data_IF_814285637566
#
_entry.id   IF_814285637566
#
_cell.length_a   1.000
_cell.length_b   1.000
_cell.length_c   1.000
_cell.angle_alpha   90.00
_cell.angle_beta   90.00
_cell.angle_gamma   90.00
#
_symmetry.space_group_name_H-M   'P 1'
#
loop_
_entity.id
_entity.type
_entity.pdbx_description
1 polymer ?
#
# COMPACT_ATOMS: atom_id res chain seq x y z
N UNK A 1 -12.03 -11.43 16.39
CA UNK A 1 -11.30 -10.70 16.14
C UNK A 1 -11.42 -9.25 16.89
N UNK A 2 -10.57 -9.09 16.63
CA UNK A 2 -10.42 -7.47 17.37
C UNK A 2 -10.86 -6.45 16.57
N UNK A 3 -11.34 -5.04 17.04
CA UNK A 3 -11.86 -4.42 16.47
C UNK A 3 -10.73 -3.91 15.26
N UNK A 4 -10.82 -3.39 14.43
CA UNK A 4 -10.21 -2.75 12.97
C UNK A 4 -9.52 -1.04 14.33
N UNK A 5 -8.24 -1.05 14.54
CA UNK A 5 -7.86 0.40 15.08
C UNK A 5 -7.31 1.21 14.38
N UNK A 6 -7.04 0.82 13.27
CA UNK A 6 -5.55 1.29 12.38
C UNK A 6 -6.07 1.07 10.51
N UNK A 7 -5.86 1.95 10.05
CA UNK A 7 -5.68 1.94 8.47
C UNK A 7 -4.91 2.91 7.75
N UNK A 8 -4.16 1.88 7.00
CA UNK A 8 -3.04 2.67 5.82
C UNK A 8 -3.57 2.69 4.78
N UNK A 9 -3.67 4.13 4.39
CA UNK A 9 -4.27 4.48 2.66
C UNK A 9 -3.17 5.56 2.13
N UNK A 10 -3.01 4.88 1.19
CA UNK A 10 -2.04 5.60 0.14
C UNK A 10 -2.55 5.30 -1.27
N UNK A 11 -3.13 6.28 -2.07
CA UNK A 11 -3.90 5.78 -3.22
C UNK A 11 -3.54 7.40 -4.60
N UNK A 12 -3.09 6.67 -5.46
CA UNK A 12 -2.86 7.15 -6.48
C UNK A 12 -3.96 8.11 -7.10
N UNK A 13 -5.01 7.34 -7.48
CA UNK A 13 -6.53 7.81 -7.61
C UNK A 13 -6.98 7.63 -6.54
N UNK A 14 -7.37 9.41 -6.01
CA UNK A 14 -8.14 9.88 -4.74
C UNK A 14 -10.05 9.53 -4.88
N UNK A 15 -10.47 9.22 -6.27
CA UNK A 15 -11.79 9.20 -5.69
C UNK A 15 -12.34 8.87 -4.75
N UNK A 16 -13.42 9.31 -4.05
CA UNK A 16 -14.05 8.99 -3.23
C UNK A 16 -13.94 8.46 -1.76
N UNK A 17 -12.10 8.63 -1.63
CA UNK A 17 -11.52 8.64 -0.45
C UNK A 17 -12.21 9.58 0.98
N UNK A 18 -12.28 10.58 0.51
CA UNK A 18 -12.84 11.29 1.65
C UNK A 18 -14.08 11.07 2.21
N UNK A 19 -15.09 10.80 1.85
CA UNK A 19 -16.14 9.85 2.15
C UNK A 19 -15.71 8.69 2.94
N UNK A 20 -15.10 7.94 2.51
CA UNK A 20 -14.32 6.55 2.97
C UNK A 20 -13.91 6.41 4.27
N UNK A 21 -12.62 7.44 4.19
CA UNK A 21 -11.88 8.18 4.88
C UNK A 21 -12.91 8.57 6.87
N UNK A 22 -13.96 9.80 6.44
CA UNK A 22 -14.66 10.50 7.11
C UNK A 22 -15.17 9.13 8.22
N UNK A 23 -15.99 8.40 7.69
CA UNK A 23 -16.64 7.10 7.99
C UNK A 23 -15.93 6.28 9.01
N UNK A 24 -14.07 6.22 8.54
CA UNK A 24 -13.59 5.23 9.73
C UNK A 24 -13.11 5.99 10.66
N UNK A 25 -12.86 7.28 10.52
CA UNK A 25 -12.53 7.97 11.72
C UNK A 25 -13.74 8.33 13.02
N UNK A 26 -15.11 8.48 12.28
CA UNK A 26 -16.36 8.24 13.20
C UNK A 26 -16.96 7.07 13.53
N UNK A 27 -15.72 5.77 13.42
CA UNK A 27 -15.49 4.76 13.93
C UNK A 27 -14.40 4.82 15.11
N UNK A 28 -13.84 5.41 15.10
CA UNK A 28 -12.63 5.55 16.47
C UNK A 28 -10.96 5.07 15.64
N UNK A 29 -11.00 4.92 14.20
CA UNK A 29 -10.12 4.10 13.40
C UNK A 29 -8.98 5.35 13.44
N UNK A 30 -7.93 5.27 13.64
CA UNK A 30 -6.84 6.38 13.22
C UNK A 30 -6.53 5.68 12.12
N UNK A 31 -6.24 6.83 10.97
CA UNK A 31 -5.59 6.84 9.81
C UNK A 31 -4.32 7.17 9.71
N UNK A 32 -3.37 6.53 8.61
CA UNK A 32 -2.34 6.70 8.48
C UNK A 32 -2.17 6.80 7.15
N UNK A 33 -1.30 7.88 6.73
CA UNK A 33 -1.25 8.20 4.96
C UNK A 33 0.29 8.84 4.59
N UNK A 34 0.05 8.93 3.57
CA UNK A 34 1.68 9.70 3.20
C UNK A 34 1.55 10.61 2.02
N UNK A 35 2.20 11.57 1.70
CA UNK A 35 2.16 12.36 0.41
C UNK A 35 0.94 13.00 0.03
N UNK A 36 0.63 12.58 -1.30
CA UNK A 36 -0.95 13.61 -1.69
C UNK A 36 -1.91 13.14 -1.01
N UNK A 37 -2.03 11.89 -0.72
CA UNK A 37 -3.06 11.29 0.05
C UNK A 37 -3.18 11.72 1.51
N UNK A 38 -2.14 12.03 2.11
CA UNK A 38 -2.23 12.49 3.60
C UNK A 38 -2.93 13.94 3.31
N UNK A 39 -2.26 14.94 2.00
CA UNK A 39 -2.79 16.20 2.19
C UNK A 39 -4.38 15.92 1.71
N UNK A 40 -4.74 15.45 0.80
CA UNK A 40 -6.32 15.51 0.88
C UNK A 40 -7.16 15.11 1.73
N UNK A 41 -6.93 14.38 2.40
CA UNK A 41 -7.77 13.99 3.81
C UNK A 41 -7.26 14.84 4.48
N UNK A 42 -5.94 15.63 5.00
CA UNK A 42 -6.43 16.98 5.72
C UNK A 42 -7.25 18.27 5.15
N UNK A 43 -7.20 18.09 3.96
CA UNK A 43 -7.95 18.87 2.97
C UNK A 43 -9.42 19.21 3.49
N UNK A 44 -9.60 17.59 3.58
CA UNK A 44 -11.44 17.70 4.00
C UNK A 44 -12.02 17.45 5.29
N UNK A 45 -10.57 17.82 6.35
CA UNK A 45 -10.74 18.29 7.97
C UNK A 45 -10.34 16.90 8.60
N UNK A 46 -9.87 15.73 8.33
CA UNK A 46 -9.60 14.64 8.99
C UNK A 46 -8.32 14.64 9.46
N UNK A 47 -8.23 14.18 10.77
CA UNK A 47 -7.26 13.82 11.72
C UNK A 47 -6.09 12.82 10.89
N UNK A 48 -5.14 13.09 10.43
CA UNK A 48 -4.25 11.86 9.86
C UNK A 48 -2.53 11.79 10.54
N UNK A 49 -2.18 10.54 11.04
CA UNK A 49 -1.03 10.50 10.98
C UNK A 49 -0.06 10.32 9.91
N UNK A 50 1.22 11.11 9.55
CA UNK A 50 2.21 10.64 8.51
C UNK A 50 2.34 9.22 8.77
N UNK A 51 3.04 8.54 7.79
CA UNK A 51 3.92 7.04 8.16
C UNK A 51 5.10 7.63 8.90
N UNK A 52 5.62 8.89 8.45
CA UNK A 52 7.25 8.87 8.82
C UNK A 52 6.81 9.71 10.13
N UNK A 53 5.85 9.47 10.87
CA UNK A 53 5.52 9.89 12.35
C UNK A 53 5.40 8.54 12.87
N UNK A 54 4.49 7.27 12.40
CA UNK A 54 4.31 6.30 12.39
C UNK A 54 5.41 5.23 12.81
N UNK A 55 6.34 5.67 11.42
CA UNK A 55 8.15 4.81 11.38
C UNK A 55 8.78 5.38 12.45
N UNK A 56 9.09 6.51 12.13
CA UNK A 56 10.27 7.92 12.86
C UNK A 56 11.41 7.50 11.77
N UNK A 57 10.74 7.30 10.59
CA UNK A 57 11.89 6.87 9.18
C UNK A 57 11.25 8.55 8.51
N UNK A 58 11.98 9.27 7.50
CA UNK A 58 11.26 10.10 6.80
C UNK A 58 11.15 9.44 5.27
N UNK A 59 10.31 10.24 4.81
CA UNK A 59 10.25 10.15 3.19
C UNK A 59 11.48 10.46 2.66
N UNK A 60 12.29 9.55 1.37
CA UNK A 60 13.32 9.48 1.43
C UNK A 60 13.43 8.96 -0.42
N UNK A 61 14.55 9.43 -0.99
CA UNK A 61 14.79 9.62 -2.69
C UNK A 61 13.83 9.70 -3.81
N UNK A 62 13.20 10.65 -3.63
CA UNK A 62 11.72 11.14 -4.17
C UNK A 62 10.75 10.84 -4.10
N UNK A 63 10.29 9.98 -2.73
CA UNK A 63 9.07 9.26 -2.49
C UNK A 63 8.99 7.52 -2.66
N UNK A 64 10.20 7.38 -3.62
CA UNK A 64 10.34 6.17 -3.75
C UNK A 64 10.55 4.79 -2.07
N UNK A 65 10.98 5.64 -1.03
CA UNK A 65 11.36 5.08 -0.10
C UNK A 65 10.34 5.41 0.88
N UNK A 66 9.12 5.10 1.16
CA UNK A 66 8.39 5.73 2.18
C UNK A 66 7.37 4.84 3.32
N UNK A 67 7.42 3.67 2.94
CA UNK A 67 6.37 2.82 3.46
C UNK A 67 7.66 1.30 3.28
N UNK A 68 8.43 1.21 2.69
CA UNK A 68 9.19 0.05 2.60
C UNK A 68 9.79 0.04 4.24
N UNK A 69 9.20 -0.32 5.66
CA UNK A 69 9.73 -0.17 6.64
C UNK A 69 9.38 -1.32 7.38
N UNK A 70 10.24 -1.76 8.48
CA UNK A 70 9.85 -3.23 9.33
C UNK A 70 8.20 -2.70 10.31
N UNK A 71 8.52 -1.62 10.80
CA UNK A 71 6.57 -0.67 11.52
C UNK A 71 5.64 -0.99 10.63
N UNK A 72 5.97 -0.75 9.29
CA UNK A 72 4.79 -0.69 8.65
C UNK A 72 4.43 -2.40 8.11
N UNK A 73 5.36 -3.27 7.55
CA UNK A 73 5.09 -4.46 7.37
C UNK A 73 5.05 -5.29 8.68
N UNK A 74 5.75 -5.25 9.22
CA UNK A 74 5.58 -5.98 10.83
C UNK A 74 4.36 -5.76 11.84
N UNK A 75 3.55 -4.38 11.54
CA UNK A 75 2.00 -3.91 11.61
C UNK A 75 0.97 -4.49 11.05
N UNK A 76 1.46 -5.09 9.35
CA UNK A 76 0.83 -5.76 8.29
C UNK A 76 0.38 -7.39 8.77
N UNK A 77 1.74 -8.15 8.95
CA UNK A 77 2.24 -9.00 9.15
C UNK A 77 1.97 -10.33 10.07
N UNK A 78 2.40 -9.82 11.15
CA UNK A 78 2.24 -10.21 12.44
C UNK A 78 0.67 -11.13 12.64
N UNK A 79 0.65 -12.37 12.65
CA UNK A 79 -0.48 -13.01 13.29
C UNK A 79 -0.90 -13.36 14.32
N UNK A 80 -2.21 -12.45 14.65
CA UNK A 80 -2.41 -12.00 15.98
C UNK A 80 -2.66 -13.19 16.89
N UNK A 81 -3.12 -14.30 16.34
CA UNK A 81 -3.56 -15.52 17.04
C UNK A 81 -1.88 -16.28 17.52
N UNK A 82 -0.83 -15.46 17.13
CA UNK A 82 0.03 -16.40 17.07
C UNK A 82 1.32 -15.58 18.32
N UNK A 83 1.66 -15.91 19.59
CA UNK A 83 2.09 -15.82 20.63
C UNK A 83 3.62 -15.20 20.48
N UNK A 84 4.58 -15.82 19.91
CA UNK A 84 5.39 -15.64 19.31
C UNK A 84 5.77 -14.32 18.79
N UNK A 85 4.91 -13.83 17.29
CA UNK A 85 4.59 -12.82 16.77
C UNK A 85 4.12 -11.91 17.45
N UNK A 86 3.41 -12.39 18.70
CA UNK A 86 3.12 -10.81 19.44
C UNK A 86 3.98 -10.49 20.45
N UNK A 87 4.46 -11.47 21.11
CA UNK A 87 6.08 -10.87 21.87
C UNK A 87 7.08 -9.96 20.83
N UNK A 88 7.24 -10.76 19.35
CA UNK A 88 8.27 -9.68 18.78
C UNK A 88 8.00 -8.44 18.49
N UNK A 89 6.13 -8.04 18.32
CA UNK A 89 5.75 -7.25 17.86
C UNK A 89 6.11 -5.93 19.02
N UNK A 90 6.06 -6.83 20.66
CA UNK A 90 6.04 -5.86 21.49
C UNK A 90 7.42 -5.45 21.72
N UNK A 91 8.10 -6.19 22.02
CA UNK A 91 9.73 -6.11 22.01
C UNK A 91 10.33 -5.14 21.17
N UNK A 92 9.55 -5.22 19.48
CA UNK A 92 10.36 -4.42 18.56
C UNK A 92 9.57 -2.96 18.70
N UNK A 93 8.43 -2.57 19.45
CA UNK A 93 7.33 -1.89 19.03
C UNK A 93 6.82 -1.12 17.91
N UNK A 94 6.27 -2.75 17.12
CA UNK A 94 5.39 -3.30 15.83
C UNK A 94 3.71 -2.71 16.55
N UNK A 95 3.09 -1.86 16.04
CA UNK A 95 2.09 -1.57 15.89
C UNK A 95 0.96 -2.32 14.75
N UNK A 96 -0.34 -2.80 15.03
CA UNK A 96 -0.70 -3.26 14.10
C UNK A 96 -1.25 -2.61 13.28
N UNK A 97 -1.49 -2.62 12.19
CA UNK A 97 -2.70 -2.25 11.13
C UNK A 97 -3.47 -3.38 10.44
N UNK A 98 -4.74 -2.55 10.37
CA UNK A 98 -6.09 -3.92 10.52
C UNK A 98 -6.71 -3.75 9.25
N UNK A 99 -6.26 -2.39 8.67
CA UNK A 99 -6.65 -2.22 7.10
C UNK A 99 -5.83 -1.50 6.13
N UNK A 100 -5.84 -1.82 4.80
CA UNK A 100 -4.90 -1.30 3.87
C UNK A 100 -5.85 -1.14 2.86
N UNK A 101 -5.66 0.44 2.65
CA UNK A 101 -6.42 0.71 1.26
C UNK A 101 -5.19 1.70 0.29
N UNK A 102 -5.15 0.50 -0.91
CA UNK A 102 -4.16 1.16 -2.31
C UNK A 102 -4.08 0.57 -3.50
N UNK A 103 -4.30 1.75 -4.29
CA UNK A 103 -4.89 1.65 -5.66
C UNK A 103 -3.29 1.56 -6.77
N UNK A 104 -3.03 0.61 -7.98
CA UNK A 104 -1.93 0.97 -8.04
C UNK A 104 -2.54 1.40 -9.84
N UNK A 105 -3.00 2.97 -10.26
CA UNK A 105 -3.26 2.96 -11.48
C UNK A 105 -2.56 3.97 -12.35
N UNK A 106 -1.05 4.19 -11.48
CA UNK A 106 -0.17 4.98 -11.76
C UNK A 106 0.56 4.50 -13.62
N UNK A 107 1.23 3.16 -13.27
CA UNK A 107 2.22 2.48 -14.76
C UNK A 107 1.28 2.80 -16.04
N UNK A 108 0.49 1.85 -15.60
CA UNK A 108 -0.78 1.12 -16.96
C UNK A 108 -1.56 2.74 -17.76
N UNK A 109 -1.62 3.69 -16.85
CA UNK A 109 -1.92 5.38 -17.20
C UNK A 109 -1.15 5.80 -17.81
N UNK A 110 0.56 5.82 -17.49
CA UNK A 110 1.67 6.44 -18.13
C UNK A 110 2.06 5.91 -19.27
N UNK A 111 2.41 4.82 -19.25
CA UNK A 111 2.38 3.94 -20.89
C UNK A 111 1.52 4.16 -21.92
N UNK A 112 0.49 4.81 -21.57
CA UNK A 112 -0.72 4.50 -22.63
C UNK A 112 -0.39 6.08 -23.41
N UNK A 113 0.52 6.32 -23.14
CA UNK A 113 0.76 8.05 -23.61
C UNK A 113 1.83 7.24 -24.46
N UNK A 114 1.95 7.79 -26.08
CA UNK A 114 2.55 7.27 -27.47
C UNK A 114 4.17 8.15 -27.20
N UNK A 115 3.97 8.95 -26.68
CA UNK A 115 5.14 9.78 -25.71
C UNK A 115 6.33 9.58 -24.51
N UNK A 116 5.53 8.16 -24.03
CA UNK A 116 6.02 7.50 -22.48
C UNK A 116 7.76 7.27 -23.04
N UNK A 117 8.71 7.67 -22.37
CA UNK A 117 9.96 7.74 -22.43
C UNK A 117 10.48 6.42 -21.15
N UNK A 118 11.16 5.48 -21.30
CA UNK A 118 11.82 4.54 -20.29
C UNK A 118 12.08 5.18 -19.13
N UNK A 119 12.63 6.67 -19.19
CA UNK A 119 12.77 7.12 -17.72
C UNK A 119 11.10 7.58 -17.25
N UNK A 120 10.27 8.20 -17.80
CA UNK A 120 8.76 8.04 -17.87
C UNK A 120 8.40 7.02 -16.97
N UNK A 121 8.47 5.93 -18.00
CA UNK A 121 7.88 4.30 -17.55
C UNK A 121 8.52 3.63 -15.96
N UNK A 122 9.89 3.74 -15.68
CA UNK A 122 10.97 3.37 -15.08
C UNK A 122 10.18 4.38 -13.82
N UNK A 123 10.06 6.00 -13.92
CA UNK A 123 9.64 6.33 -12.60
C UNK A 123 8.33 6.20 -12.02
N UNK A 124 7.36 5.57 -12.72
CA UNK A 124 5.54 5.15 -12.68
C UNK A 124 5.67 3.67 -12.38
N UNK A 125 6.90 2.91 -12.25
CA UNK A 125 6.77 1.92 -11.72
C UNK A 125 6.42 1.59 -9.91
N UNK A 126 5.89 1.34 -8.82
CA UNK A 126 5.26 1.69 -7.97
C UNK A 126 5.96 -0.17 -7.13
N UNK A 127 6.82 0.36 -6.36
CA UNK A 127 7.66 -0.36 -5.18
C UNK A 127 6.60 -0.74 -3.90
N UNK A 128 6.32 0.13 -3.67
CA UNK A 128 5.72 0.44 -1.89
C UNK A 128 4.22 0.20 -1.94
N UNK A 129 3.74 0.07 -3.32
CA UNK A 129 2.16 0.04 -2.95
C UNK A 129 1.99 -1.37 -3.50
N UNK A 130 2.88 -2.48 -4.85
CA UNK A 130 2.56 -4.02 -4.30
C UNK A 130 3.00 -4.71 -3.29
N UNK A 131 3.78 -4.13 -2.57
CA UNK A 131 4.57 -4.54 -1.67
C UNK A 131 3.80 -4.37 -0.31
N UNK A 132 2.74 -3.20 0.06
CA UNK A 132 1.44 -3.37 0.81
C UNK A 132 0.52 -3.86 0.49
N UNK A 133 0.12 -4.28 -0.59
CA UNK A 133 -1.17 -4.81 -0.95
C UNK A 133 -0.90 -6.25 -0.72
N UNK A 134 0.03 -6.89 -1.23
CA UNK A 134 0.88 -8.22 -1.44
C UNK A 134 0.98 -8.87 0.67
N UNK A 135 1.81 -8.18 1.15
CA UNK A 135 1.86 -8.38 2.64
C UNK A 135 0.19 -8.20 3.15
N UNK A 136 -0.70 -7.05 2.95
CA UNK A 136 -1.99 -7.08 3.78
C UNK A 136 -2.61 -8.61 2.95
N UNK A 137 -2.44 -8.67 1.61
CA UNK A 137 -3.69 -10.09 1.16
C UNK A 137 -3.29 -11.33 1.65
N UNK A 138 -1.60 -11.29 1.41
CA UNK A 138 -1.22 -12.50 2.70
C UNK A 138 -1.62 -13.11 4.18
N UNK A 139 -1.63 -11.79 4.80
CA UNK A 139 -2.20 -11.86 6.28
C UNK A 139 -3.58 -11.88 6.21
N UNK A 140 -4.76 -11.77 5.20
CA UNK A 140 -5.96 -11.61 4.85
C UNK A 140 -6.86 -12.17 6.45
N UNK A 141 -6.54 -13.37 6.91
CA UNK A 141 -7.19 -13.50 8.38
C UNK A 141 -7.22 -12.28 9.09
N UNK A 142 -6.04 -11.53 9.94
CA UNK A 142 -6.32 -10.45 10.14
C UNK A 142 -6.55 -8.89 9.76
N UNK A 143 -6.17 -8.76 8.33
CA UNK A 143 -5.78 -7.98 7.97
C UNK A 143 -6.58 -7.47 6.38
N UNK A 144 -7.50 -6.02 6.39
CA UNK A 144 -8.83 -6.24 5.40
C UNK A 144 -7.40 -5.09 4.45
N UNK A 145 -7.70 -5.75 3.55
CA UNK A 145 -6.94 -5.06 1.75
C UNK A 145 -8.34 -4.92 0.81
N UNK A 146 -7.87 -3.44 0.52
CA UNK A 146 -8.62 -2.91 -0.80
C UNK A 146 -8.49 -2.23 -1.30
N UNK A 147 -8.22 -2.22 -3.21
CA UNK A 147 -7.39 -2.12 -4.41
C UNK A 147 -9.07 -0.73 -4.70
N UNK A 148 -9.75 -1.02 -4.93
CA UNK A 148 -11.14 -0.52 -5.74
C UNK A 148 -12.28 0.17 -4.52
N UNK A 149 -12.49 1.25 -5.09
CA UNK A 149 -13.53 2.56 -4.34
C UNK A 149 -14.88 1.32 -4.52
N UNK A 150 -14.75 0.43 -5.05
CA UNK A 150 -16.53 -0.70 -5.24
C UNK A 150 -16.56 -0.88 -4.07
N UNK A 151 -15.61 -1.75 -3.08
CA UNK A 151 -15.92 -2.67 -2.17
C UNK A 151 -15.78 -1.92 -0.82
N UNK A 152 -16.08 -0.25 -0.96
CA UNK A 152 -15.62 0.83 0.50
C UNK A 152 -17.03 0.48 1.03
N UNK A 153 -18.47 0.37 -0.05
CA UNK A 153 -19.45 0.46 1.29
C UNK A 153 -20.07 -0.93 1.63
N UNK A 154 -19.19 -2.22 1.39
CA UNK A 154 -19.58 -3.74 2.19
C UNK A 154 -18.64 -3.32 3.37
N UNK A 155 -17.48 -2.62 2.84
CA UNK A 155 -16.58 -2.82 3.97
C UNK A 155 -16.94 -1.83 5.02
N UNK A 156 -17.42 -0.78 5.23
CA UNK A 156 -17.82 -0.21 5.92
C UNK A 156 -19.55 -0.34 6.59
N UNK A 157 -20.41 -1.14 6.06
CA UNK A 157 -21.21 -1.91 6.70
C UNK A 157 -21.24 -2.95 7.45
N UNK A 158 -19.86 -4.42 7.29
CA UNK A 158 -19.20 -4.62 8.19
C UNK A 158 -18.77 -4.26 9.43
N UNK A 159 -17.90 -3.25 8.93
CA UNK A 159 -17.43 -2.78 10.13
C UNK A 159 -18.21 -1.95 11.18
N UNK A 160 -19.15 -1.41 10.69
CA UNK A 160 -20.16 -0.48 11.56
C UNK A 160 -21.01 -2.12 12.63
N UNK A 161 -21.34 -2.91 11.53
CA UNK A 161 -21.99 -4.04 12.16
C UNK A 161 -21.51 -4.57 13.62
N UNK A 162 -20.02 -5.09 13.24
CA UNK A 162 -19.13 -5.89 14.10
C UNK A 162 -17.69 -5.72 14.43
N UNK A 163 -17.53 -4.26 14.29
CA UNK A 163 -16.32 -3.68 14.82
C UNK A 163 -14.94 -3.81 13.52
N UNK A 164 -15.36 -4.94 12.90
CA UNK A 164 -14.28 -5.67 11.63
C UNK A 164 -14.88 -6.63 10.43
N UNK A 165 -14.16 -6.71 9.35
CA UNK A 165 -14.86 -7.62 8.60
C UNK A 165 -15.22 -8.73 8.35
N UNK A 166 -15.89 -9.43 7.50
CA UNK A 166 -15.81 -10.85 7.99
C UNK A 166 -14.62 -11.67 7.12
N UNK A 167 -14.14 -13.03 7.41
CA UNK A 167 -13.29 -13.67 6.65
C UNK A 167 -13.55 -13.83 5.31
N UNK A 168 -15.02 -14.43 4.93
CA UNK A 168 -15.10 -14.58 3.40
C UNK A 168 -14.84 -12.90 2.64
N UNK A 169 -15.17 -12.04 3.19
CA UNK A 169 -14.54 -10.25 2.73
C UNK A 169 -13.60 -10.44 2.35
N UNK A 170 -12.76 -10.57 3.44
CA UNK A 170 -11.29 -10.87 3.41
C UNK A 170 -10.05 -11.55 2.27
N UNK A 171 -11.30 -13.04 2.30
CA UNK A 171 -10.82 -13.69 1.19
C UNK A 171 -11.11 -13.30 0.09
N UNK A 172 -12.35 -12.47 -0.43
CA UNK A 172 -12.57 -11.97 -1.53
C UNK A 172 -11.69 -10.69 -1.80
N UNK A 173 -11.42 -10.25 -0.88
CA UNK A 173 -10.38 -8.92 -1.66
C UNK A 173 -9.17 -9.20 -1.63
N UNK A 174 -8.34 -10.54 -0.83
CA UNK A 174 -7.21 -11.05 -1.45
C UNK A 174 -7.53 -11.47 -2.53
N UNK A 175 -8.23 -12.02 -3.18
CA UNK A 175 -8.27 -12.55 -4.34
C UNK A 175 -8.20 -11.15 -5.95
N UNK A 176 -8.91 -9.88 -5.24
CA UNK A 176 -8.70 -8.87 -5.85
C UNK A 176 -7.45 -8.68 -5.98
N UNK A 177 -6.76 -8.38 -4.40
CA UNK A 177 -5.14 -8.15 -4.63
C UNK A 177 -3.91 -8.41 -5.52
N UNK A 178 -4.43 -10.29 -5.44
CA UNK A 178 -3.36 -11.09 -6.21
C UNK A 178 -3.83 -10.72 -7.47
N UNK A 179 -4.67 -10.54 -7.88
CA UNK A 179 -5.61 -10.47 -9.23
C UNK A 179 -4.76 -9.39 -10.40
N UNK A 180 -4.91 -8.03 -9.42
CA UNK A 180 -4.25 -6.73 -9.87
C UNK A 180 -2.97 -6.50 -10.28
N UNK A 181 -1.97 -7.27 -8.98
CA UNK A 181 -0.70 -7.34 -8.55
C UNK A 181 -0.10 -8.08 -9.85
N UNK A 182 -0.43 -8.88 -10.15
CA UNK A 182 -0.04 -10.41 -11.09
C UNK A 182 -0.56 -9.22 -12.92
N UNK A 183 -1.61 -8.52 -13.08
CA UNK A 183 -2.04 -7.75 -14.07
C UNK A 183 -0.74 -6.43 -14.16
N UNK A 184 -0.55 -6.06 -13.25
CA UNK A 184 0.35 -4.95 -13.01
C UNK A 184 1.82 -5.56 -13.62
N UNK A 185 2.29 -6.44 -12.55
CA UNK A 185 3.89 -7.17 -13.47
C UNK A 185 3.70 -7.27 -14.48
N UNK A 186 2.77 -7.89 -14.95
CA UNK A 186 2.54 -7.98 -16.49
C UNK A 186 2.31 -7.17 -17.53
N UNK A 187 1.91 -5.96 -16.86
CA UNK A 187 2.09 -4.54 -17.78
C UNK A 187 3.17 -4.03 -18.13
N UNK A 188 3.87 -3.91 -16.94
CA UNK A 188 5.21 -3.85 -16.81
C UNK A 188 6.40 -4.53 -17.85
N UNK A 189 6.19 -5.79 -17.79
CA UNK A 189 6.25 -6.83 -18.29
C UNK A 189 7.06 -6.65 -20.04
N UNK A 190 5.25 -6.79 -20.66
CA UNK A 190 5.23 -6.32 -21.67
C UNK A 190 5.20 -4.70 -22.96
N UNK A 191 5.55 -3.91 -21.25
CA UNK A 191 5.90 -2.72 -22.17
C UNK A 191 7.14 -2.60 -21.87
N UNK A 192 8.24 -3.32 -20.98
CA UNK A 192 9.86 -3.37 -21.22
C UNK A 192 9.97 -4.29 -22.44
N UNK A 193 9.47 -5.09 -23.05
CA UNK A 193 9.37 -5.97 -24.25
C UNK A 193 9.75 -4.88 -25.76
N UNK A 194 8.57 -4.15 -25.36
CA UNK A 194 8.72 -3.34 -26.68
C UNK A 194 9.92 -2.42 -26.87
N UNK A 195 10.36 -2.06 -25.97
CA UNK A 195 11.01 -0.95 -25.87
C UNK A 195 12.90 -1.21 -25.72
N UNK A 196 13.22 -1.02 -27.17
CA UNK A 196 14.91 -0.91 -26.77
C UNK A 196 15.58 -0.13 -26.19
N UNK A 197 16.55 -0.84 -25.21
CA UNK A 197 17.06 -0.07 -24.56
C UNK A 197 18.76 -0.29 -25.58
N UNK A 198 18.89 1.25 -25.88
CA UNK A 198 20.28 1.01 -26.23
C UNK A 198 20.98 0.84 -24.99
N UNK A 199 21.37 -0.29 -24.23
CA UNK A 199 22.40 -0.18 -23.42
C UNK A 199 23.66 0.05 -23.61
N UNK A 200 24.64 1.23 -24.00
CA UNK A 200 25.69 1.37 -24.18
C UNK A 200 25.96 0.87 -22.69
N UNK A 201 26.87 -0.32 -22.03
CA UNK A 201 27.43 -1.01 -21.25
C UNK A 201 28.71 -0.46 -21.86
N UNK A 202 28.86 1.00 -21.55
CA UNK A 202 30.62 1.28 -21.59
C UNK A 202 31.03 0.47 -20.23
N UNK A 203 32.05 -0.40 -20.88
CA UNK A 203 33.01 -1.15 -19.95
C UNK A 203 33.60 -0.22 -18.84
N UNK A 204 32.90 0.10 -17.91
CA UNK A 204 33.69 0.43 -16.16
C UNK A 204 34.86 -0.31 -16.42
N UNK A 205 36.23 -0.56 -16.73
CA UNK A 205 37.39 -1.10 -16.34
C UNK A 205 38.21 -0.76 -15.26
N UNK A 206 37.62 0.35 -14.56
CA UNK A 206 38.26 0.74 -13.34
C UNK A 206 37.82 -0.35 -12.22
N UNK A 207 37.72 -1.90 -12.20
CA UNK A 207 37.93 -2.39 -10.93
C UNK A 207 39.25 -3.16 -11.07
N UNK A 208 40.54 -2.47 -10.57
CA UNK A 208 41.62 -2.89 -10.73
C UNK A 208 42.20 -2.09 -9.39
N UNK A 209 42.02 -2.83 -8.45
CA UNK A 209 43.07 -2.50 -7.05
C UNK A 209 42.20 -3.19 -6.03
N UNK A 210 42.67 -4.10 -5.20
CA UNK A 210 42.90 -4.58 -4.18
C UNK A 210 41.84 -5.10 -3.23
#
# INVERSE_FOLDING_TARGET
MAKIERALISLTDKSGIEGFAGELVKLGIELLSTGGTAKKLREAGLAVKDVSDFTGFPEMLDGRVKTLHPKVHGGILNQRANTEHQRQCADNGLKNIDLVAVNLYAFAKTVADPNCSLADAIENIDIGGPTLLRAAAKNFHDVTVIVDPADYPQVLQEIRATGNTTPKTRFRLMKKVFALTSEYDTAISRWLEQVEEQVDIAADSSISGE
#
